data_IF_225836418726
#
_entry.id   IF_225836418726
#
_cell.length_a   1.000
_cell.length_b   1.000
_cell.length_c   1.000
_cell.angle_alpha   90.00
_cell.angle_beta   90.00
_cell.angle_gamma   90.00
#
_symmetry.space_group_name_H-M   'P 1'
#
loop_
_entity.id
_entity.type
_entity.pdbx_description
1 polymer ?
#
# COMPACT_ATOMS: atom_id res chain seq x y z
N UNK A 1 -12.17 0.16 8.68
CA UNK A 1 -12.64 -0.61 7.34
C UNK A 1 -13.76 -2.14 7.84
N UNK A 2 -14.59 -2.45 7.77
CA UNK A 2 -15.09 -3.59 8.15
C UNK A 2 -14.54 -4.80 7.27
N UNK A 3 -14.67 -5.38 8.23
CA UNK A 3 -14.17 -6.87 7.18
C UNK A 3 -14.42 -7.41 6.02
N UNK A 4 -15.33 -7.27 5.64
CA UNK A 4 -16.35 -7.37 4.18
C UNK A 4 -16.46 -6.60 3.49
N UNK A 5 -15.68 -5.13 4.03
CA UNK A 5 -15.55 -3.82 2.65
C UNK A 5 -14.15 -3.82 2.04
N UNK A 6 -15.14 -3.43 0.42
CA UNK A 6 -13.43 -3.19 -0.33
C UNK A 6 -12.73 -2.13 -0.08
N UNK A 7 -11.86 -2.05 -0.28
CA UNK A 7 -10.94 -0.40 -0.12
C UNK A 7 -11.66 0.43 -1.09
N UNK A 8 -12.52 -0.02 -2.16
CA UNK A 8 -13.07 1.69 -2.59
C UNK A 8 -14.19 1.67 -1.85
N UNK A 9 -14.86 0.77 -1.23
CA UNK A 9 -16.24 1.39 -0.67
C UNK A 9 -15.56 2.04 0.86
N UNK A 10 -14.56 1.45 1.30
CA UNK A 10 -13.93 2.28 2.66
C UNK A 10 -13.15 3.19 2.27
N UNK A 11 -13.19 3.87 1.04
CA UNK A 11 -12.87 5.22 0.64
C UNK A 11 -13.53 5.98 0.22
N UNK A 12 -14.64 5.74 -0.69
CA UNK A 12 -16.17 6.11 -0.86
C UNK A 12 -16.72 6.80 0.64
N UNK A 13 -16.82 6.01 2.09
CA UNK A 13 -17.02 6.59 3.05
C UNK A 13 -16.15 8.06 3.74
N UNK A 14 -14.75 7.65 3.43
CA UNK A 14 -13.76 8.28 3.80
C UNK A 14 -13.76 9.90 3.30
N UNK A 15 -13.89 9.79 1.97
CA UNK A 15 -14.64 11.15 0.92
C UNK A 15 -15.83 11.95 1.30
N UNK A 16 -16.66 11.00 2.03
CA UNK A 16 -17.62 11.42 2.44
C UNK A 16 -17.70 12.03 3.83
N UNK A 17 -16.65 11.82 4.45
CA UNK A 17 -15.92 12.34 5.90
C UNK A 17 -15.56 13.65 5.25
N UNK A 18 -14.06 13.60 4.51
CA UNK A 18 -13.57 14.68 3.97
C UNK A 18 -14.19 15.76 3.94
N UNK A 19 -15.49 15.45 2.69
CA UNK A 19 -16.36 16.27 2.28
C UNK A 19 -17.68 16.97 3.22
N UNK A 20 -17.90 16.49 4.45
CA UNK A 20 -18.11 17.07 5.80
C UNK A 20 -17.26 18.08 6.01
N UNK A 21 -16.44 17.74 6.41
CA UNK A 21 -15.19 18.28 7.05
C UNK A 21 -14.66 19.90 6.76
N UNK A 22 -14.47 19.62 5.25
CA UNK A 22 -14.73 20.66 4.11
C UNK A 22 -16.06 21.58 4.33
N UNK A 23 -16.57 21.09 4.46
CA UNK A 23 -18.00 22.42 4.58
C UNK A 23 -17.92 23.09 6.36
N UNK A 24 -17.18 22.22 6.87
CA UNK A 24 -16.74 22.94 8.48
C UNK A 24 -15.32 23.99 8.31
N UNK A 25 -15.04 24.45 7.21
CA UNK A 25 -13.85 24.70 6.61
C UNK A 25 -12.77 24.10 7.40
N UNK A 26 -12.33 23.08 7.87
CA UNK A 26 -11.91 21.97 8.43
C UNK A 26 -10.63 21.33 7.57
N UNK A 27 -9.79 20.84 6.97
CA UNK A 27 -8.63 20.58 6.59
C UNK A 27 -7.53 19.84 6.90
N UNK A 28 -7.41 18.60 6.31
CA UNK A 28 -6.54 18.13 6.69
C UNK A 28 -5.38 17.84 5.71
N UNK A 29 -4.14 17.31 6.29
CA UNK A 29 -2.80 17.00 5.30
C UNK A 29 -2.77 16.33 4.91
N UNK A 30 -2.40 15.86 3.35
CA UNK A 30 -2.17 14.65 2.62
C UNK A 30 -1.57 13.49 3.96
N UNK A 31 -0.75 14.03 4.21
CA UNK A 31 0.02 12.42 5.27
C UNK A 31 -0.79 12.78 6.30
N UNK A 32 -1.75 13.24 7.01
CA UNK A 32 -2.73 13.05 7.68
C UNK A 32 -3.32 12.38 7.14
N UNK A 33 -4.42 12.22 6.34
CA UNK A 33 -5.17 11.15 5.13
C UNK A 33 -4.71 10.03 5.16
N UNK A 34 -3.75 10.28 4.22
CA UNK A 34 -3.03 8.93 4.22
C UNK A 34 -2.25 8.43 5.64
N UNK A 35 -2.53 8.99 6.72
CA UNK A 35 -2.35 7.75 7.67
C UNK A 35 -3.46 7.32 8.50
N UNK A 36 -4.57 8.39 8.34
CA UNK A 36 -6.10 7.53 8.87
C UNK A 36 -6.32 7.02 7.92
N UNK A 37 -6.27 6.07 6.70
CA UNK A 37 -6.85 5.79 5.46
C UNK A 37 -5.50 4.07 6.13
N UNK A 38 -4.67 4.58 6.26
CA UNK A 38 -3.85 3.13 7.12
C UNK A 38 -4.21 2.68 8.47
N UNK A 39 -4.19 3.34 9.30
CA UNK A 39 -4.83 3.22 10.99
C UNK A 39 -6.21 2.69 10.60
N UNK A 40 -7.15 3.06 9.53
CA UNK A 40 -8.35 2.50 9.21
C UNK A 40 -8.51 1.05 8.50
N UNK A 41 -7.73 0.43 8.01
CA UNK A 41 -7.40 -1.23 7.29
C UNK A 41 -7.71 -2.02 8.60
N UNK A 42 -8.18 -3.06 7.75
CA UNK A 42 -7.93 -4.34 9.14
C UNK A 42 -6.88 -5.15 9.31
N UNK A 43 -6.95 -5.78 10.38
CA UNK A 43 -5.61 -6.60 11.23
C UNK A 43 -5.11 -7.05 10.09
N UNK A 44 -5.66 -7.56 9.29
CA UNK A 44 -4.99 -8.86 7.90
C UNK A 44 -4.19 -7.87 7.25
N UNK A 45 -4.23 -6.42 7.16
CA UNK A 45 -2.96 -5.79 6.17
C UNK A 45 -2.16 -5.17 7.24
N UNK A 46 -2.18 -5.31 8.30
CA UNK A 46 -1.33 -4.86 9.37
C UNK A 46 0.26 -4.75 8.88
N UNK A 47 0.99 -5.68 8.24
CA UNK A 47 2.30 -6.07 8.03
C UNK A 47 2.65 -4.70 6.71
N UNK A 48 1.89 -5.10 5.47
CA UNK A 48 1.74 -4.00 4.97
C UNK A 48 1.49 -2.40 5.21
N UNK A 49 0.20 -2.37 5.82
CA UNK A 49 0.16 -0.70 6.45
C UNK A 49 1.29 -0.39 7.00
N UNK A 50 1.77 -1.01 7.98
CA UNK A 50 3.23 -0.75 8.81
C UNK A 50 4.45 -0.36 7.77
N UNK A 51 4.53 -1.50 6.66
CA UNK A 51 5.56 -1.03 5.89
C UNK A 51 5.47 0.19 4.95
N UNK A 52 4.35 0.38 4.76
CA UNK A 52 3.61 1.79 3.69
C UNK A 52 3.87 2.72 5.02
N UNK A 53 3.53 3.10 5.98
CA UNK A 53 3.73 4.20 7.48
C UNK A 53 5.08 4.36 7.45
N UNK A 54 6.16 3.54 8.03
CA UNK A 54 7.50 3.58 7.98
C UNK A 54 8.30 3.88 7.10
N UNK A 55 7.89 3.86 5.41
CA UNK A 55 8.39 4.30 4.67
C UNK A 55 8.87 5.81 4.03
N UNK A 56 9.62 6.15 3.72
CA UNK A 56 10.33 7.48 4.06
C UNK A 56 9.14 8.64 2.99
N UNK A 57 8.66 7.94 2.20
CA UNK A 57 8.09 8.31 1.12
C UNK A 57 6.42 8.87 1.36
N UNK A 58 5.92 8.34 3.00
CA UNK A 58 4.72 8.49 2.87
C UNK A 58 4.10 10.13 2.83
N UNK A 59 5.52 10.86 3.07
CA UNK A 59 4.69 12.26 2.78
C UNK A 59 5.03 12.86 1.48
N UNK A 60 5.29 11.98 0.71
CA UNK A 60 5.43 12.45 -0.63
C UNK A 60 4.09 11.64 -1.44
N UNK A 61 3.86 10.52 -0.77
CA UNK A 61 3.13 9.56 -1.42
C UNK A 61 1.81 10.24 -1.51
N UNK A 62 1.12 10.67 -3.06
CA UNK A 62 -0.32 10.69 -3.13
C UNK A 62 -0.96 10.00 -2.79
N UNK A 63 -2.44 10.43 -2.68
CA UNK A 63 -3.58 9.76 -2.08
C UNK A 63 -4.07 8.65 -3.18
N UNK A 64 -3.68 9.16 -4.31
CA UNK A 64 -4.20 8.27 -5.81
C UNK A 64 -2.76 7.12 -5.51
N UNK A 65 -2.01 7.36 -5.24
CA UNK A 65 -0.83 6.57 -5.51
C UNK A 65 -1.19 5.55 -4.17
N UNK A 66 -1.26 6.11 -3.15
CA UNK A 66 -1.87 4.79 -2.01
C UNK A 66 -3.21 4.13 -2.32
N UNK A 67 -3.92 4.53 -2.85
CA UNK A 67 -5.23 3.53 -3.29
C UNK A 67 -5.29 2.50 -4.05
N UNK A 68 -3.71 3.22 -5.35
CA UNK A 68 -3.74 2.13 -6.16
C UNK A 68 -3.21 0.84 -5.26
N UNK A 69 -2.32 1.07 -4.37
CA UNK A 69 -1.43 0.27 -3.67
C UNK A 69 -1.87 -0.50 -3.08
N UNK A 70 -2.99 -0.03 -2.11
CA UNK A 70 -4.19 -0.86 -1.65
C UNK A 70 -4.44 -2.05 -2.32
N UNK A 71 -5.11 -1.23 -3.38
CA UNK A 71 -6.47 -2.32 -4.41
C UNK A 71 -5.67 -3.66 -5.12
N UNK A 72 -4.27 -3.59 -5.30
CA UNK A 72 -3.21 -4.61 -5.75
C UNK A 72 -3.03 -5.42 -4.72
N UNK A 73 -2.80 -4.95 -3.60
CA UNK A 73 -2.80 -5.84 -2.27
C UNK A 73 -4.03 -6.44 -1.93
N UNK A 74 -5.30 -6.15 -1.78
CA UNK A 74 -6.44 -6.16 -1.98
C UNK A 74 -6.89 -7.56 -2.75
N UNK A 75 -6.58 -7.29 -3.95
CA UNK A 75 -6.50 -8.37 -5.18
C UNK A 75 -5.30 -9.68 -4.35
N UNK A 76 -4.56 -9.25 -4.31
CA UNK A 76 -3.77 -10.19 -3.42
C UNK A 76 -4.36 -11.20 -2.59
N UNK A 77 -4.61 -10.24 -1.43
CA UNK A 77 -5.31 -10.78 -0.08
C UNK A 77 -6.95 -11.63 -0.49
N UNK A 78 -7.48 -11.34 -1.57
CA UNK A 78 -8.65 -12.12 -1.93
C UNK A 78 -7.78 -13.55 -2.88
N UNK A 79 -6.98 -13.34 -3.74
CA UNK A 79 -6.50 -14.67 -4.05
C UNK A 79 -5.75 -15.22 -3.24
N UNK A 80 -4.67 -14.57 -2.19
CA UNK A 80 -4.75 -15.64 -1.18
C UNK A 80 -4.95 -16.49 -0.50
N UNK A 81 -6.64 -16.24 -0.39
CA UNK A 81 -7.47 -17.03 -0.02
C UNK A 81 -7.35 -18.48 -0.84
N UNK A 82 -6.96 -18.43 -1.79
CA UNK A 82 -6.48 -19.41 -2.42
C UNK A 82 -4.92 -20.35 -2.03
N UNK A 83 -4.20 -19.55 -1.62
CA UNK A 83 -2.58 -19.98 -1.51
C UNK A 83 -1.71 -19.56 -0.17
N UNK A 84 -1.96 -20.36 0.41
CA UNK A 84 -1.29 -20.75 2.08
C UNK A 84 0.31 -19.93 2.36
N UNK A 85 0.42 -19.47 3.13
CA UNK A 85 1.90 -18.70 3.32
C UNK A 85 3.10 -19.70 3.45
N UNK A 86 3.85 -18.47 2.38
CA UNK A 86 5.17 -19.04 2.49
C UNK A 86 5.78 -18.21 0.98
N UNK A 87 5.16 -18.29 -0.01
CA UNK A 87 6.22 -17.15 -1.09
C UNK A 87 6.73 -15.99 -0.56
N UNK A 88 6.59 -15.15 0.25
CA UNK A 88 6.84 -13.54 0.56
C UNK A 88 8.38 -13.31 0.31
N UNK A 89 9.29 -14.64 1.03
CA UNK A 89 10.75 -14.74 1.27
C UNK A 89 11.22 -15.34 -0.11
N UNK A 90 10.46 -15.78 -1.48
CA UNK A 90 11.45 -16.60 -2.33
C UNK A 90 11.83 -15.66 -3.08
N UNK A 91 11.12 -14.03 -3.35
CA UNK A 91 11.82 -13.28 -4.87
C UNK A 91 12.90 -12.57 -4.34
N UNK A 92 13.79 -13.13 -3.37
CA UNK A 92 14.77 -11.91 -2.97
C UNK A 92 16.04 -12.65 -2.80
N UNK A 93 16.80 -13.61 -3.05
CA UNK A 93 17.94 -13.55 -3.63
C UNK A 93 18.46 -14.01 -5.31
N UNK A 94 19.27 -13.60 -5.88
CA UNK A 94 20.27 -14.48 -6.30
C UNK A 94 19.87 -13.70 -8.50
N UNK A 95 20.36 -12.05 -8.25
CA UNK A 95 20.85 -12.21 -9.49
C UNK A 95 22.52 -11.12 -9.14
N UNK A 96 23.40 -11.75 -9.12
CA UNK A 96 24.75 -10.79 -8.82
C UNK A 96 24.71 -10.52 -10.21
N UNK A 97 24.95 -9.19 -10.99
CA UNK A 97 25.99 -8.48 -11.84
C UNK A 97 27.02 -9.55 -12.53
N UNK A 98 26.38 -9.75 -13.63
CA UNK A 98 27.80 -10.11 -14.23
C UNK A 98 27.70 -9.17 -15.24
N UNK A 99 28.24 -8.13 -15.45
CA UNK A 99 29.16 -7.32 -16.33
C UNK A 99 30.68 -7.93 -17.39
N UNK A 100 29.76 -9.10 -18.07
CA UNK A 100 31.02 -9.36 -18.87
C UNK A 100 31.53 -8.50 -19.75
N UNK A 101 32.94 -8.12 -19.43
CA UNK A 101 33.62 -7.02 -20.58
C UNK A 101 34.87 -8.04 -21.43
N UNK A 102 34.51 -8.23 -22.71
CA UNK A 102 35.80 -9.02 -22.99
C UNK A 102 36.77 -8.36 -23.65
N UNK A 103 38.38 -9.20 -23.20
CA UNK A 103 38.92 -9.01 -24.31
C UNK A 103 40.31 -9.85 -24.50
N UNK A 104 40.62 -10.59 -25.33
CA UNK A 104 41.38 -11.24 -26.13
C UNK A 104 42.18 -12.32 -25.69
N UNK A 105 41.97 -13.26 -26.44
CA UNK A 105 43.28 -14.21 -26.01
C UNK A 105 44.74 -14.38 -26.69
N UNK A 106 46.16 -14.64 -25.99
CA UNK A 106 47.17 -14.77 -26.30
C UNK A 106 47.81 -13.36 -26.61
#
# INVERSE_FOLDING_TARGET
MKDNETIDEMFGWFQTILSGLKSLETKFSQTHNNLKILESLPKVWELKATSISKAHHLKTLTLDELLKTLRVHEVYLNNKGCLKANDFFSLRTGETIKDECPTLEK
#
